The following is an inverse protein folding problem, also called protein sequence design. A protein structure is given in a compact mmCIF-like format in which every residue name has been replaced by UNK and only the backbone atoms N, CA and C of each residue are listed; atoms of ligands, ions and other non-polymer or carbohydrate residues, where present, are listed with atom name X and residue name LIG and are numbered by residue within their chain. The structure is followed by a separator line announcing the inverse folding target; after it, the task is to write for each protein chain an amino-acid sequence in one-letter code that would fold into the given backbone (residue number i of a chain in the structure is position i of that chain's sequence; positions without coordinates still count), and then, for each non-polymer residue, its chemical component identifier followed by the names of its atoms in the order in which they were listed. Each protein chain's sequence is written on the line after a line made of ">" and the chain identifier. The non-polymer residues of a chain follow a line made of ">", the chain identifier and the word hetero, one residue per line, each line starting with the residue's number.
data_IF_690366328797
#
_entry.id   IF_690366328797
#
_cell.length_a   1.000
_cell.length_b   1.000
_cell.length_c   1.000
_cell.angle_alpha   90.00
_cell.angle_beta   90.00
_cell.angle_gamma   90.00
#
_symmetry.space_group_name_H-M   'P 1'
#
loop_
_entity.id
_entity.type
_entity.pdbx_description
1 polymer ?
#
# COMPACT_ATOMS: atom_id res chain seq x y z
N UNK A 1 -4.47 25.78 -3.97
CA UNK A 1 -3.92 25.61 -5.57
C UNK A 1 -4.48 24.23 -5.77
N UNK A 2 -4.76 23.87 -7.08
CA UNK A 2 -5.78 22.24 -7.40
C UNK A 2 -4.41 22.27 -8.18
N UNK A 3 -3.26 21.04 -7.96
CA UNK A 3 -2.50 20.93 -8.30
C UNK A 3 -3.23 19.33 -8.70
N UNK A 4 -2.35 19.02 -10.03
CA UNK A 4 -2.55 17.38 -10.68
C UNK A 4 -2.97 16.14 -9.87
N UNK A 5 -2.08 16.25 -8.52
CA UNK A 5 -2.29 15.60 -7.42
C UNK A 5 -3.54 15.48 -6.80
N UNK A 6 -4.06 15.94 -7.11
CA UNK A 6 -5.84 16.13 -6.42
C UNK A 6 -6.88 15.51 -7.32
N UNK A 7 -6.56 14.76 -8.35
CA UNK A 7 -7.38 14.19 -9.62
C UNK A 7 -6.90 13.28 -9.43
N UNK A 8 -5.51 12.59 -9.20
CA UNK A 8 -4.96 11.32 -8.49
C UNK A 8 -5.37 11.01 -7.67
N UNK A 9 -5.87 11.47 -6.16
CA UNK A 9 -5.87 11.51 -4.77
C UNK A 9 -7.61 10.64 -4.81
N UNK A 10 -8.03 9.53 -4.71
CA UNK A 10 -9.18 8.46 -4.39
C UNK A 10 -9.56 9.65 -3.16
N UNK A 11 -11.20 9.27 -3.20
CA UNK A 11 -11.29 10.38 -2.49
C UNK A 11 -11.99 9.85 -0.69
N UNK A 12 -11.41 8.64 -0.56
CA UNK A 12 -11.20 7.88 0.71
C UNK A 12 -9.63 8.28 1.48
N UNK A 13 -8.84 8.23 0.36
CA UNK A 13 -7.46 9.08 1.24
C UNK A 13 -7.40 10.96 0.92
N UNK A 14 -8.25 11.74 0.28
CA UNK A 14 -8.38 12.87 0.67
C UNK A 14 -8.32 13.40 2.35
N UNK A 15 -8.87 12.75 3.33
CA UNK A 15 -8.98 12.89 4.30
C UNK A 15 -7.18 12.92 5.44
N UNK A 16 -7.15 11.74 4.66
CA UNK A 16 -5.64 11.03 5.24
C UNK A 16 -4.23 11.89 4.70
N UNK A 17 -4.58 12.32 3.29
CA UNK A 17 -3.50 13.33 2.81
C UNK A 17 -3.89 14.58 3.49
N UNK A 18 -4.56 15.41 3.98
CA UNK A 18 -4.48 16.69 4.34
C UNK A 18 -4.44 16.50 5.99
N UNK A 19 -4.28 15.33 6.04
CA UNK A 19 -3.69 15.28 8.06
C UNK A 19 -2.06 14.94 7.51
N UNK A 20 -1.58 14.36 7.06
CA UNK A 20 -0.67 14.01 6.44
C UNK A 20 -0.15 15.55 6.39
N UNK A 21 -0.16 16.12 5.35
CA UNK A 21 -0.03 17.90 5.18
C UNK A 21 0.02 18.62 6.21
N UNK A 22 -1.15 18.80 7.01
CA UNK A 22 -0.84 19.61 8.26
C UNK A 22 0.16 18.84 9.54
N UNK A 23 -0.29 17.58 9.76
CA UNK A 23 0.83 17.54 11.19
C UNK A 23 1.47 16.16 11.93
N UNK A 24 1.62 15.64 9.84
CA UNK A 24 2.68 15.09 9.32
C UNK A 24 2.06 13.63 9.74
N UNK A 25 3.22 12.42 9.53
CA UNK A 25 3.59 10.93 9.74
C UNK A 25 3.03 10.57 11.11
N UNK A 26 3.03 11.41 11.60
CA UNK A 26 2.71 11.10 13.30
C UNK A 26 1.22 10.96 13.07
N UNK A 27 0.18 11.99 12.78
CA UNK A 27 -1.02 12.13 13.05
C UNK A 27 -1.94 10.68 12.04
N UNK A 28 -1.15 10.55 10.88
CA UNK A 28 -1.62 9.35 9.97
C UNK A 28 -1.67 8.14 10.69
N UNK A 29 -0.77 8.20 11.30
CA UNK A 29 -0.77 6.76 12.59
C UNK A 29 -1.37 6.90 13.29
N UNK A 30 -1.92 8.03 13.81
CA UNK A 30 -2.29 7.86 14.79
C UNK A 30 -3.87 7.87 14.58
N UNK A 31 -4.49 8.21 13.54
CA UNK A 31 -5.72 7.96 12.97
C UNK A 31 -6.11 7.03 12.43
N UNK A 32 -5.24 6.53 11.53
CA UNK A 32 -5.09 4.85 11.30
C UNK A 32 -4.70 3.82 12.22
N UNK A 33 -4.36 4.07 13.51
CA UNK A 33 -4.39 3.07 14.41
C UNK A 33 -3.84 1.70 13.98
N UNK A 34 -4.26 1.09 14.33
CA UNK A 34 -3.81 -0.49 14.49
C UNK A 34 -4.47 -0.99 13.25
N UNK A 35 -5.58 -0.63 12.44
CA UNK A 35 -5.62 -0.53 11.18
C UNK A 35 -4.59 -0.64 10.03
N UNK A 36 -3.84 0.85 10.28
CA UNK A 36 -3.15 1.09 9.58
C UNK A 36 -2.04 -0.12 9.69
N UNK A 37 -1.48 -0.52 10.69
CA UNK A 37 -0.52 -1.48 11.17
C UNK A 37 -1.15 -3.17 10.29
N UNK A 38 -2.70 -2.91 10.14
CA UNK A 38 -2.96 -4.62 9.78
C UNK A 38 -2.78 -4.56 8.24
N UNK A 39 -3.10 -3.77 8.06
CA UNK A 39 -2.79 -3.43 5.98
C UNK A 39 -1.38 -3.47 5.82
N UNK A 40 -0.49 -2.85 6.46
CA UNK A 40 0.54 -3.16 6.56
C UNK A 40 1.09 -4.57 6.68
N UNK A 41 0.58 -5.39 7.91
CA UNK A 41 1.41 -6.70 7.71
C UNK A 41 0.20 -7.29 6.72
N UNK A 42 -0.95 -7.46 6.19
CA UNK A 42 -1.81 -8.01 5.51
C UNK A 42 -0.77 -8.10 4.14
N UNK A 43 -0.81 -6.41 3.48
CA UNK A 43 0.38 -6.19 2.23
C UNK A 43 1.48 -7.29 2.62
N UNK A 44 2.46 -6.98 3.41
CA UNK A 44 3.24 -7.85 3.61
C UNK A 44 3.28 -9.14 3.15
N UNK A 45 2.30 -9.92 4.01
CA UNK A 45 2.11 -11.43 4.00
C UNK A 45 1.67 -11.83 2.57
N UNK A 46 0.84 -10.84 1.78
CA UNK A 46 -0.07 -11.15 0.52
C UNK A 46 1.56 -11.14 -0.42
N UNK A 47 2.23 -9.98 -0.41
CA UNK A 47 3.62 -9.92 -1.04
C UNK A 47 4.51 -11.25 -1.29
N UNK A 48 4.89 -11.17 0.24
CA UNK A 48 5.56 -12.41 0.43
C UNK A 48 4.94 -13.87 -0.37
N UNK A 49 3.80 -14.13 -0.33
CA UNK A 49 2.80 -15.82 -0.43
C UNK A 49 2.86 -15.48 -1.85
N UNK A 50 2.40 -14.22 -2.61
CA UNK A 50 2.07 -14.22 -3.90
C UNK A 50 3.17 -14.46 -4.86
N UNK A 51 4.91 -13.49 -3.97
CA UNK A 51 5.90 -14.07 -4.41
C UNK A 51 6.34 -15.19 -4.66
N UNK A 52 6.29 -16.18 -3.22
CA UNK A 52 6.74 -17.84 -3.42
C UNK A 52 5.56 -18.61 -4.06
N UNK A 53 4.57 -18.49 -4.35
CA UNK A 53 3.44 -19.03 -5.52
C UNK A 53 3.84 -18.68 -6.92
N UNK A 54 4.11 -17.34 -7.00
CA UNK A 54 4.18 -16.70 -8.63
C UNK A 54 5.00 -17.43 -9.27
N UNK A 55 6.44 -16.78 -8.54
CA UNK A 55 8.02 -17.36 -9.23
C UNK A 55 8.02 -19.12 -9.43
N UNK A 56 7.75 -19.70 -8.59
CA UNK A 56 7.80 -21.30 -8.90
C UNK A 56 6.86 -21.74 -9.98
N UNK A 57 5.55 -20.92 -10.24
CA UNK A 57 4.63 -21.03 -10.80
C UNK A 57 5.23 -20.79 -12.28
N UNK A 58 5.57 -19.47 -12.63
CA UNK A 58 6.30 -19.04 -13.48
C UNK A 58 7.58 -19.98 -13.94
N UNK A 59 8.33 -20.40 -13.06
CA UNK A 59 9.39 -21.50 -13.31
C UNK A 59 8.93 -22.69 -14.07
N UNK A 60 8.04 -23.35 -13.58
CA UNK A 60 6.94 -24.52 -13.99
C UNK A 60 6.38 -24.35 -15.18
N UNK A 61 5.94 -23.35 -15.61
CA UNK A 61 5.61 -22.72 -17.11
C UNK A 61 6.54 -22.72 -18.23
N UNK A 62 7.69 -22.42 -17.80
CA UNK A 62 8.89 -22.07 -18.69
C UNK A 62 8.92 -20.47 -19.11
N UNK A 63 8.22 -19.75 -18.56
CA UNK A 63 8.16 -18.23 -18.63
C UNK A 63 9.52 -17.59 -17.98
N UNK A 64 9.88 -18.20 -16.98
CA UNK A 64 11.19 -17.53 -16.31
C UNK A 64 11.83 -18.78 -16.21
N UNK A 65 13.26 -18.47 -16.39
CA UNK A 65 14.43 -19.34 -16.12
C UNK A 65 14.88 -19.19 -14.59
N UNK A 66 15.02 -20.47 -13.86
CA UNK A 66 15.49 -20.30 -12.62
C UNK A 66 17.29 -20.11 -12.91
#
# INVERSE_FOLDING_TARGET
>A
MSSWRDKLTPPFLRPYTKIYREEGWRAVVKKGGWKLIAIVVLYYLIRDSILYLLIPYLVARGLMSA
#
